data_IF_655903092785
#
_entry.id   IF_655903092785
#
_cell.length_a   1.000
_cell.length_b   1.000
_cell.length_c   1.000
_cell.angle_alpha   90.00
_cell.angle_beta   90.00
_cell.angle_gamma   90.00
#
_symmetry.space_group_name_H-M   'P 1'
#
loop_
_entity.id
_entity.type
_entity.pdbx_description
1 polymer ?
#
# COMPACT_ATOMS: atom_id res chain seq x y z
N UNK A 1 14.24 -27.71 17.13
CA UNK A 1 14.65 -26.28 16.84
C UNK A 1 13.58 -26.26 15.19
N UNK A 2 12.56 -25.01 15.10
CA UNK A 2 12.41 -24.95 13.82
C UNK A 2 13.63 -24.17 13.24
N UNK A 3 13.85 -24.23 12.09
CA UNK A 3 14.75 -23.79 10.89
C UNK A 3 14.28 -22.73 10.50
N UNK A 4 14.60 -21.24 10.98
CA UNK A 4 14.71 -20.08 10.78
C UNK A 4 14.48 -20.18 9.25
N UNK A 5 13.55 -19.71 8.33
CA UNK A 5 13.81 -19.24 7.28
C UNK A 5 14.78 -18.85 6.08
N UNK A 6 15.44 -19.08 5.79
CA UNK A 6 16.90 -18.91 5.15
C UNK A 6 16.77 -17.89 3.85
N UNK A 7 15.73 -17.59 3.45
CA UNK A 7 15.12 -16.88 2.45
C UNK A 7 14.52 -15.80 2.59
N UNK A 8 14.66 -14.74 2.14
CA UNK A 8 13.66 -13.48 3.04
C UNK A 8 12.92 -12.49 2.12
N UNK A 9 13.46 -12.63 0.77
CA UNK A 9 12.60 -11.97 -0.92
C UNK A 9 12.98 -12.98 -1.77
N UNK A 10 12.51 -12.71 -2.72
CA UNK A 10 11.76 -13.53 -3.77
C UNK A 10 11.64 -12.51 -4.66
N UNK A 11 13.00 -12.32 -5.93
CA UNK A 11 12.84 -11.66 -7.08
C UNK A 11 11.81 -11.93 -8.09
N UNK A 12 11.76 -13.12 -8.08
CA UNK A 12 10.90 -14.18 -9.13
C UNK A 12 8.85 -13.46 -8.62
N UNK A 13 8.62 -13.81 -7.59
CA UNK A 13 7.74 -13.20 -6.87
C UNK A 13 7.53 -11.57 -6.94
N UNK A 14 8.08 -10.85 -6.61
CA UNK A 14 8.36 -9.65 -6.51
C UNK A 14 7.83 -8.89 -8.20
N UNK A 15 8.60 -9.68 -9.14
CA UNK A 15 8.37 -8.83 -10.73
C UNK A 15 7.34 -9.55 -11.02
N UNK A 16 6.32 -10.99 -10.11
CA UNK A 16 5.50 -11.58 -11.07
C UNK A 16 4.25 -10.67 -10.63
N UNK A 17 4.73 -10.19 -9.17
CA UNK A 17 3.21 -8.94 -8.86
C UNK A 17 3.31 -7.45 -9.85
N UNK A 18 4.40 -6.93 -9.57
CA UNK A 18 4.63 -6.20 -10.49
C UNK A 18 4.11 -6.36 -11.90
N UNK A 19 4.76 -7.46 -13.12
CA UNK A 19 3.65 -7.74 -14.00
C UNK A 19 2.18 -8.11 -14.55
N UNK A 20 1.74 -8.45 -13.07
CA UNK A 20 0.38 -8.14 -12.80
C UNK A 20 -0.02 -6.90 -12.83
N UNK A 21 0.19 -5.91 -11.84
CA UNK A 21 -0.08 -4.88 -11.92
C UNK A 21 -0.02 -3.92 -12.82
N UNK A 22 1.05 -3.57 -13.63
CA UNK A 22 1.10 -3.48 -15.18
C UNK A 22 0.22 -4.07 -16.15
N UNK A 23 -0.02 -4.67 -15.84
CA UNK A 23 -1.13 -5.77 -17.12
C UNK A 23 -2.52 -4.81 -16.33
N UNK A 24 -3.06 -5.01 -15.26
CA UNK A 24 -3.77 -4.24 -14.32
C UNK A 24 -4.38 -2.98 -14.79
N UNK A 25 -3.35 -2.15 -14.78
CA UNK A 25 -3.18 -0.81 -14.89
C UNK A 25 -3.53 -0.25 -16.68
N UNK A 26 -2.75 -1.21 -17.35
CA UNK A 26 -2.69 -0.78 -18.60
C UNK A 26 -4.39 -0.93 -19.28
N UNK A 27 -5.02 -2.13 -18.84
CA UNK A 27 -6.53 -2.50 -18.77
C UNK A 27 -7.14 -1.39 -18.04
N UNK A 28 -6.95 -0.73 -16.92
CA UNK A 28 -7.79 0.52 -16.62
C UNK A 28 -7.80 1.59 -17.27
N UNK A 29 -6.35 1.96 -17.60
CA UNK A 29 -6.41 3.04 -18.24
C UNK A 29 -6.94 3.47 -20.04
N UNK A 30 -6.90 1.75 -20.41
CA UNK A 30 -7.91 2.02 -21.73
C UNK A 30 -9.52 2.36 -21.34
N UNK A 31 -9.83 2.18 -20.60
CA UNK A 31 -11.31 2.47 -20.05
C UNK A 31 -11.92 3.66 -19.22
N UNK A 32 -10.13 4.44 -18.88
CA UNK A 32 -10.44 5.61 -18.35
C UNK A 32 -10.39 7.11 -19.24
N UNK A 33 -11.56 7.80 -19.16
CA UNK A 33 -11.60 9.14 -19.89
C UNK A 33 -10.65 10.20 -18.85
N UNK A 34 -9.91 11.10 -20.03
CA UNK A 34 -9.50 11.90 -19.33
C UNK A 34 -9.59 12.92 -18.22
N UNK A 35 -10.75 12.75 -17.91
CA UNK A 35 -11.35 13.56 -16.72
C UNK A 35 -11.06 13.18 -15.19
N UNK A 36 -9.77 13.60 -14.88
CA UNK A 36 -10.36 13.58 -13.79
C UNK A 36 -9.64 14.82 -13.04
N UNK A 37 -10.21 15.94 -12.78
CA UNK A 37 -8.95 16.56 -11.68
C UNK A 37 -8.53 16.68 -10.69
N UNK A 38 -7.32 17.06 -10.35
CA UNK A 38 -6.99 16.15 -8.96
C UNK A 38 -7.04 17.18 -7.99
N UNK A 39 -8.44 16.82 -7.41
CA UNK A 39 -8.95 16.75 -5.92
C UNK A 39 -7.86 17.17 -5.28
N UNK A 40 -7.43 18.03 -4.06
CA UNK A 40 -6.89 18.24 -2.97
C UNK A 40 -5.85 16.97 -2.87
N UNK A 41 -4.28 16.81 -4.16
CA UNK A 41 -3.86 16.01 -4.11
C UNK A 41 -2.94 15.71 -2.62
N UNK A 42 -3.13 14.07 -2.07
CA UNK A 42 -2.32 13.66 -0.99
C UNK A 42 -0.67 13.96 -1.30
N UNK A 43 0.40 14.27 -0.42
CA UNK A 43 1.39 14.55 -0.47
C UNK A 43 2.60 13.04 -0.28
N UNK A 44 1.90 12.82 0.61
CA UNK A 44 2.44 11.03 1.12
C UNK A 44 0.68 10.23 1.01
N UNK A 45 0.88 9.25 0.84
CA UNK A 45 0.35 8.26 0.52
C UNK A 45 1.31 6.84 1.24
N UNK A 46 0.34 6.33 2.43
CA UNK A 46 0.82 5.36 3.45
C UNK A 46 -0.61 3.99 2.74
N UNK A 47 0.57 3.29 2.09
CA UNK A 47 0.37 2.17 1.74
C UNK A 47 0.41 0.95 2.55
N UNK A 48 -0.36 0.58 3.37
CA UNK A 48 -0.75 -1.04 4.22
C UNK A 48 -1.45 -2.10 3.93
N UNK A 49 -1.26 -3.27 4.78
CA UNK A 49 -2.48 -3.90 4.39
C UNK A 49 -3.31 -4.08 5.91
N UNK A 50 -2.84 -3.74 6.85
CA UNK A 50 -4.28 -3.75 7.85
C UNK A 50 -3.69 -2.34 8.64
N UNK A 51 -4.30 -1.96 9.85
CA UNK A 51 -3.53 -1.52 11.00
C UNK A 51 -4.25 -1.73 12.22
N UNK A 52 -3.73 -2.15 12.94
CA UNK A 52 -4.51 -3.17 14.09
C UNK A 52 -4.30 -1.87 15.18
N UNK A 53 -5.59 -1.59 16.52
CA UNK A 53 -5.43 -1.33 17.92
C UNK A 53 -4.12 -1.18 18.51
N UNK A 54 -3.81 -2.55 18.36
CA UNK A 54 -2.40 -2.68 18.92
C UNK A 54 -1.51 -3.05 17.85
N UNK A 55 -0.27 -2.33 17.70
CA UNK A 55 1.09 -3.46 16.69
C UNK A 55 2.05 -2.41 16.68
N UNK A 56 3.18 -2.90 15.99
CA UNK A 56 4.17 -2.16 15.86
C UNK A 56 4.17 -1.21 14.45
N UNK A 57 3.07 -1.86 13.65
CA UNK A 57 3.68 -1.33 12.11
C UNK A 57 2.36 -0.07 12.35
N UNK A 58 1.13 -0.15 13.45
CA UNK A 58 0.16 0.82 13.61
C UNK A 58 1.13 2.24 13.97
N UNK A 59 1.78 1.95 15.05
CA UNK A 59 2.52 2.74 15.81
C UNK A 59 3.58 3.02 14.61
N UNK A 60 4.26 3.15 13.74
CA UNK A 60 5.38 3.54 13.55
C UNK A 60 4.52 4.26 12.31
N UNK A 61 3.20 4.14 11.59
CA UNK A 61 2.59 4.58 10.85
C UNK A 61 1.82 5.80 11.26
N UNK A 62 1.05 5.87 13.27
CA UNK A 62 0.97 7.25 13.85
C UNK A 62 2.09 8.27 14.01
N UNK A 63 3.08 7.87 14.31
CA UNK A 63 4.70 8.37 14.44
C UNK A 63 4.61 9.29 13.24
N UNK A 64 4.94 8.16 12.09
CA UNK A 64 5.45 9.14 10.83
C UNK A 64 4.13 9.99 10.43
N UNK A 65 2.36 9.97 10.56
CA UNK A 65 1.67 11.33 10.61
C UNK A 65 2.10 12.11 11.04
N UNK A 66 2.49 11.68 12.59
CA UNK A 66 2.25 13.12 13.85
C UNK A 66 3.64 13.97 13.64
N UNK A 67 4.87 13.26 13.12
CA UNK A 67 6.15 13.85 12.68
C UNK A 67 6.31 14.92 11.46
N UNK A 68 5.24 14.72 10.24
CA UNK A 68 4.85 15.24 8.88
C UNK A 68 3.56 16.34 8.95
N UNK A 69 3.15 17.12 10.42
CA UNK A 69 2.03 17.51 10.24
C UNK A 69 1.65 18.63 9.48
N UNK A 70 2.38 18.59 8.80
CA UNK A 70 2.26 19.79 7.00
C UNK A 70 2.27 19.07 6.39
N UNK A 71 2.16 17.95 5.95
CA UNK A 71 1.47 16.95 4.84
C UNK A 71 0.49 16.54 4.92
N UNK A 72 -0.39 16.65 3.85
CA UNK A 72 -1.50 15.95 3.44
C UNK A 72 -1.21 14.36 3.26
N UNK A 73 -1.40 13.56 4.57
CA UNK A 73 -1.44 12.16 4.17
C UNK A 73 -2.94 11.37 3.86
N UNK A 74 -2.33 10.41 3.12
CA UNK A 74 -4.03 9.32 2.67
C UNK A 74 -3.09 8.00 2.80
N UNK A 75 -3.69 7.49 3.90
CA UNK A 75 -3.60 5.63 4.77
C UNK A 75 -4.72 4.73 3.70
N UNK A 76 -4.15 4.12 2.87
CA UNK A 76 -4.94 3.13 2.10
C UNK A 76 -4.31 1.78 2.62
N UNK A 77 -5.78 1.23 2.65
CA UNK A 77 -5.37 -0.12 3.22
C UNK A 77 -6.22 -0.90 2.05
N UNK A 78 -5.42 -1.92 1.92
CA UNK A 78 -5.89 -3.20 0.55
C UNK A 78 -6.18 -3.85 1.41
N UNK A 79 -6.62 -4.43 2.91
CA UNK A 79 -7.49 -5.44 3.92
C UNK A 79 -6.81 -6.53 2.90
N UNK A 80 -5.96 -7.14 2.53
CA UNK A 80 -6.32 -8.47 1.28
C UNK A 80 -6.02 -9.43 1.78
N UNK A 81 -6.11 -9.70 3.36
CA UNK A 81 -7.01 -10.68 3.98
C UNK A 81 -8.46 -11.00 4.37
N UNK A 82 -9.32 -9.58 4.29
CA UNK A 82 -10.76 -9.54 4.03
C UNK A 82 -11.00 -9.93 5.76
N UNK A 83 -10.19 -9.37 6.45
CA UNK A 83 -10.27 -9.12 8.25
C UNK A 83 -11.39 -8.13 8.75
N UNK A 84 -12.03 -8.90 9.37
CA UNK A 84 -13.42 -8.57 10.07
C UNK A 84 -12.71 -6.92 11.09
N UNK A 85 -11.58 -7.00 11.12
CA UNK A 85 -11.30 -6.06 12.29
C UNK A 85 -11.53 -4.91 11.98
N UNK A 86 -12.48 -4.31 12.96
CA UNK A 86 -12.70 -2.86 12.52
C UNK A 86 -11.44 -2.13 13.52
N UNK A 87 -11.24 -1.30 11.95
CA UNK A 87 -10.04 -0.51 11.34
C UNK A 87 -10.16 0.60 12.49
N UNK A 88 -9.55 1.87 13.25
CA UNK A 88 -9.48 2.78 14.17
C UNK A 88 -8.94 3.59 13.23
N UNK A 89 -10.22 3.94 12.48
CA UNK A 89 -10.24 5.08 11.43
C UNK A 89 -9.85 6.26 12.21
N UNK A 90 -10.75 6.66 13.73
CA UNK A 90 -10.97 7.97 14.49
C UNK A 90 -9.04 8.12 14.75
N UNK A 91 -8.29 6.97 15.26
CA UNK A 91 -7.02 7.62 15.58
C UNK A 91 -6.24 8.29 14.16
N UNK A 92 -6.15 8.30 13.31
CA UNK A 92 -5.63 8.72 12.12
C UNK A 92 -6.11 10.09 12.03
N UNK A 93 -7.40 9.88 11.77
CA UNK A 93 -7.92 11.13 11.15
C UNK A 93 -7.92 12.19 12.42
N UNK A 94 -7.40 12.04 13.82
CA UNK A 94 -7.55 13.01 14.49
C UNK A 94 -6.03 13.35 14.82
N UNK A 95 -5.30 12.73 13.50
CA UNK A 95 -4.00 13.32 13.25
C UNK A 95 -3.60 14.06 11.88
N UNK A 96 -4.80 14.30 11.34
CA UNK A 96 -5.07 14.79 10.07
C UNK A 96 -5.31 14.06 8.91
N UNK A 97 -5.21 12.51 9.46
CA UNK A 97 -4.81 11.69 7.93
C UNK A 97 -6.14 11.32 7.44
N UNK A 98 -6.45 11.62 6.10
CA UNK A 98 -7.76 10.67 5.69
C UNK A 98 -7.44 8.86 5.62
N UNK A 99 -8.05 7.84 5.86
CA UNK A 99 -7.97 6.60 5.90
C UNK A 99 -9.38 6.26 4.94
N UNK A 100 -8.48 5.36 3.83
CA UNK A 100 -9.76 4.51 2.87
C UNK A 100 -8.95 3.15 3.11
N UNK A 101 -10.46 2.10 2.83
CA UNK A 101 -9.97 0.90 3.12
C UNK A 101 -10.75 0.10 1.46
N UNK A 102 -9.47 -0.66 1.30
CA UNK A 102 -10.40 -1.82 -0.32
C UNK A 102 -11.67 -2.76 0.58
N UNK A 103 -12.66 -2.50 0.12
CA UNK A 103 -13.77 -3.12 0.95
C UNK A 103 -14.23 -4.59 -0.02
N UNK A 104 -14.07 -4.62 -1.22
CA UNK A 104 -13.93 -5.93 -2.30
C UNK A 104 -13.51 -6.83 -1.11
N UNK A 105 -13.85 -8.33 -1.55
CA UNK A 105 -13.19 -9.65 -1.37
C UNK A 105 -12.28 -10.22 -2.28
N UNK A 106 -12.25 -9.63 -3.76
CA UNK A 106 -12.07 -9.95 -4.39
C UNK A 106 -10.46 -9.27 -4.75
N UNK A 107 -9.69 -10.11 -4.71
CA UNK A 107 -8.07 -9.11 -4.99
C UNK A 107 -7.98 -8.95 -6.24
N UNK A 108 -7.96 -8.82 -7.37
CA UNK A 108 -7.81 -8.60 -8.53
C UNK A 108 -8.61 -6.70 -8.13
N UNK A 109 -9.66 -6.32 -7.71
CA UNK A 109 -10.68 -5.20 -7.66
C UNK A 109 -9.84 -4.70 -6.41
N UNK A 110 -9.87 -4.94 -5.55
CA UNK A 110 -8.90 -4.46 -4.63
C UNK A 110 -7.51 -3.94 -5.34
N UNK A 111 -6.72 -4.49 -6.24
CA UNK A 111 -5.83 -4.19 -7.04
C UNK A 111 -6.02 -3.26 -7.42
N UNK A 112 -7.32 -2.49 -8.64
CA UNK A 112 -7.73 -2.16 -9.11
C UNK A 112 -8.23 -0.56 -8.24
N UNK A 113 -8.59 -0.59 -7.44
CA UNK A 113 -9.32 0.62 -6.54
C UNK A 113 -8.16 1.19 -6.04
N UNK A 114 -6.71 0.07 -5.56
CA UNK A 114 -5.73 0.97 -5.07
C UNK A 114 -5.07 1.64 -6.17
N UNK A 115 -4.75 0.93 -6.91
CA UNK A 115 -4.39 1.88 -8.51
C UNK A 115 -4.77 3.26 -8.85
N UNK A 116 -6.40 3.02 -8.68
CA UNK A 116 -7.11 4.52 -8.77
C UNK A 116 -6.89 5.62 -7.84
N UNK A 117 -6.88 4.66 -6.89
CA UNK A 117 -6.44 5.85 -5.34
C UNK A 117 -4.62 6.29 -6.19
N UNK A 118 -4.22 5.80 -6.16
CA UNK A 118 -2.63 6.05 -6.32
C UNK A 118 -2.77 7.08 -7.88
N UNK A 119 -3.38 6.76 -8.39
CA UNK A 119 -3.62 7.03 -9.97
C UNK A 119 -3.98 8.99 -9.67
N UNK A 120 -4.92 9.15 -8.98
CA UNK A 120 -5.69 10.63 -8.55
C UNK A 120 -4.49 11.72 -7.80
N UNK A 121 -3.55 10.94 -6.98
CA UNK A 121 -2.17 11.63 -6.34
C UNK A 121 -1.01 11.44 -7.24
N UNK A 122 -0.69 12.06 -8.28
CA UNK A 122 0.54 11.36 -9.32
C UNK A 122 1.84 11.82 -8.68
N UNK A 123 1.80 13.05 -7.61
CA UNK A 123 3.18 13.63 -7.08
C UNK A 123 3.21 12.97 -5.46
N UNK A 124 2.37 12.48 -5.27
CA UNK A 124 2.26 11.59 -3.92
C UNK A 124 3.57 10.96 -3.68
N UNK A 125 4.91 10.78 -2.62
CA UNK A 125 5.20 9.52 -2.10
C UNK A 125 4.47 8.82 -1.34
N UNK A 126 5.10 7.24 -1.79
CA UNK A 126 4.45 6.33 -1.35
C UNK A 126 5.03 5.45 -0.38
N UNK A 127 4.87 5.51 0.81
CA UNK A 127 5.28 4.87 1.95
C UNK A 127 4.60 3.45 2.03
N UNK A 128 5.39 2.29 1.47
CA UNK A 128 4.05 0.71 2.04
C UNK A 128 5.05 0.17 3.13
N UNK A 129 3.73 -0.54 3.73
CA UNK A 129 4.06 -0.85 5.09
C UNK A 129 3.10 -1.94 5.05
N UNK A 130 3.63 -2.92 4.08
CA UNK A 130 2.68 -4.56 3.81
C UNK A 130 2.85 -5.33 4.64
N UNK A 131 2.06 -6.34 4.82
CA UNK A 131 2.21 -7.60 5.40
C UNK A 131 3.22 -8.75 4.97
N UNK A 132 3.68 -9.21 4.82
CA UNK A 132 4.86 -10.09 4.49
C UNK A 132 4.31 -10.54 2.77
N UNK A 133 2.85 -11.19 2.90
CA UNK A 133 2.20 -11.98 1.77
C UNK A 133 1.03 -11.06 0.80
N UNK A 134 1.13 -9.84 1.23
CA UNK A 134 0.21 -8.57 0.65
C UNK A 134 0.93 -8.75 -1.34
N UNK A 135 0.34 -9.26 -1.83
CA UNK A 135 0.54 -9.33 -3.34
C UNK A 135 0.06 -8.20 -4.32
N UNK A 136 -1.21 -7.19 -3.35
CA UNK A 136 -1.92 -6.39 -4.19
C UNK A 136 -1.37 -5.26 -3.78
N UNK A 137 -0.74 -4.79 -2.28
CA UNK A 137 0.17 -3.96 -2.44
C UNK A 137 1.27 -3.78 -3.16
N UNK A 138 2.35 -4.87 -3.11
CA UNK A 138 3.00 -5.20 -4.25
C UNK A 138 2.92 -5.04 -5.87
N UNK A 139 1.68 -5.39 -6.30
CA UNK A 139 1.51 -5.16 -7.49
C UNK A 139 0.94 -3.68 -8.13
N UNK A 140 0.10 -3.49 -6.87
CA UNK A 140 -0.07 -1.57 -7.07
C UNK A 140 0.94 -0.54 -7.19
N UNK A 141 2.16 -0.82 -7.36
CA UNK A 141 3.67 0.07 -6.72
C UNK A 141 4.25 -0.55 -7.96
N UNK A 142 3.70 -1.17 -8.68
CA UNK A 142 4.66 -1.26 -10.37
C UNK A 142 5.53 -0.27 -10.16
N UNK A 143 6.20 -0.16 -11.37
CA UNK A 143 7.58 0.54 -11.82
C UNK A 143 6.56 1.37 -12.81
N UNK A 144 5.45 1.73 -13.48
CA UNK A 144 4.99 2.20 -14.43
C UNK A 144 3.86 3.04 -13.55
N UNK A 145 4.26 3.30 -12.44
CA UNK A 145 3.84 4.89 -11.63
C UNK A 145 4.52 5.90 -12.14
N UNK A 146 5.91 5.73 -11.98
CA UNK A 146 7.03 6.79 -12.50
C UNK A 146 6.56 8.02 -10.74
N UNK A 147 6.73 7.15 -9.60
CA UNK A 147 7.43 7.69 -8.53
C UNK A 147 7.79 7.08 -7.91
N UNK A 148 8.46 8.02 -6.72
CA UNK A 148 9.10 7.39 -5.59
C UNK A 148 7.85 6.73 -4.56
N UNK A 149 8.79 5.16 -4.28
CA UNK A 149 8.62 4.33 -3.36
C UNK A 149 9.40 3.70 -2.25
N UNK A 150 8.99 3.99 -1.12
CA UNK A 150 9.54 3.64 0.05
C UNK A 150 9.21 2.53 0.79
N UNK A 151 9.73 1.64 0.68
CA UNK A 151 9.25 0.19 1.14
C UNK A 151 10.12 -0.01 2.53
N UNK A 152 8.94 -0.03 3.60
CA UNK A 152 9.40 -0.32 5.19
C UNK A 152 9.34 -1.40 5.65
N UNK A 153 10.61 -2.13 5.01
CA UNK A 153 10.31 -3.74 5.59
C UNK A 153 10.06 -3.57 7.32
N UNK A 154 9.25 -5.04 7.49
CA UNK A 154 9.19 -5.33 8.61
C UNK A 154 8.89 -7.12 8.58
N UNK A 155 9.49 -7.58 10.15
CA UNK A 155 9.64 -8.58 9.88
C UNK A 155 10.62 -9.32 9.03
N UNK A 156 11.68 -9.51 9.96
CA UNK A 156 12.65 -10.20 9.18
C UNK A 156 12.89 -11.36 8.79
N UNK A 157 12.26 -11.75 9.81
CA UNK A 157 12.27 -13.24 10.14
C UNK A 157 11.50 -14.86 8.74
N UNK A 158 10.69 -14.31 8.17
CA UNK A 158 10.29 -14.68 6.89
C UNK A 158 10.47 -13.71 5.62
N UNK A 159 10.40 -14.97 3.95
CA UNK A 159 10.16 -14.39 3.31
C UNK A 159 9.06 -13.14 3.26
N UNK A 160 9.38 -12.15 2.30
CA UNK A 160 8.40 -10.69 2.45
C UNK A 160 8.45 -10.16 1.26
N UNK A 161 7.40 -9.96 0.40
CA UNK A 161 6.85 -9.53 -0.56
C UNK A 161 7.09 -8.05 -0.86
N UNK A 162 7.57 -7.61 -1.91
CA UNK A 162 8.70 -6.16 -2.04
C UNK A 162 9.87 -6.34 -1.74
N UNK A 163 10.79 -6.96 -0.82
CA UNK A 163 12.02 -6.68 -0.33
C UNK A 163 13.13 -6.51 -1.02
N UNK A 164 12.89 -7.01 -2.34
CA UNK A 164 13.87 -7.33 -3.85
C UNK A 164 13.55 -5.96 -4.89
N UNK A 165 12.29 -4.85 -4.32
CA UNK A 165 12.23 -3.97 -4.93
C UNK A 165 12.44 -2.69 -4.69
N UNK A 166 13.96 -2.74 -3.64
CA UNK A 166 14.62 -1.59 -3.38
C UNK A 166 15.91 -1.27 -4.35
#
# INVERSE_FOLDING_TARGET
PAALGQVFSSPTLDSLCQRIGATSLAINNKHRGDDIEPSHAAEVIILATELHALGGHSRVVEDLVRTRPDHKHLILLTNAYNSSAQFDTARYTRLGASLHVATSSNLHEKLRWVQAQLSQHPNAEVLVFNHHADAVAIAAIQPGLNREVVFHHHCDHQLSLGASLS
#
